data_IF_976369151560
#
_entry.id   IF_976369151560
#
_cell.length_a   1.000
_cell.length_b   1.000
_cell.length_c   1.000
_cell.angle_alpha   90.00
_cell.angle_beta   90.00
_cell.angle_gamma   90.00
#
_symmetry.space_group_name_H-M   'P 1'
#
loop_
_entity.id
_entity.type
_entity.pdbx_description
1 polymer ?
#
# COMPACT_ATOMS: atom_id res chain seq x y z
N UNK A 1 -12.44 -6.56 -5.81
CA UNK A 1 -11.90 -6.21 -4.64
C UNK A 1 -10.61 -7.24 -4.30
N UNK A 2 -10.71 -8.25 -5.00
CA UNK A 2 -9.20 -9.71 -5.47
C UNK A 2 -8.23 -8.92 -5.49
N UNK A 3 -8.11 -8.02 -6.77
CA UNK A 3 -7.11 -7.73 -7.26
C UNK A 3 -6.12 -6.33 -6.46
N UNK A 4 -6.99 -5.66 -5.69
CA UNK A 4 -6.32 -4.81 -5.04
C UNK A 4 -5.83 -4.82 -3.59
N UNK A 5 -6.60 -6.56 -3.21
CA UNK A 5 -5.97 -7.33 -2.11
C UNK A 5 -4.24 -7.93 -2.22
N UNK A 6 -4.02 -8.88 -3.70
CA UNK A 6 -3.04 -8.92 -4.31
C UNK A 6 -2.01 -7.85 -4.06
N UNK A 7 -2.35 -6.79 -4.80
CA UNK A 7 -1.32 -5.64 -5.03
C UNK A 7 -1.27 -5.24 -3.25
N UNK A 8 -2.04 -5.25 -2.59
CA UNK A 8 -1.54 -4.32 -1.21
C UNK A 8 -0.92 -5.26 -0.38
N UNK A 9 -0.85 -7.06 -0.84
CA UNK A 9 0.51 -8.10 0.18
C UNK A 9 1.40 -8.02 -0.61
N UNK A 10 1.53 -8.03 -2.16
CA UNK A 10 2.72 -7.85 -2.64
C UNK A 10 3.37 -6.51 -2.32
N UNK A 11 2.68 -5.49 -2.25
CA UNK A 11 3.16 -4.14 -1.49
C UNK A 11 3.69 -4.38 -0.58
N UNK A 12 2.98 -5.04 0.67
CA UNK A 12 3.65 -5.31 1.99
C UNK A 12 5.10 -5.84 2.03
N UNK A 13 4.79 -6.86 1.14
CA UNK A 13 5.76 -7.93 1.31
C UNK A 13 7.04 -6.94 0.58
N UNK A 14 7.24 -6.15 -0.78
CA UNK A 14 8.05 -5.75 -1.18
C UNK A 14 8.65 -4.55 -0.33
N UNK A 15 7.99 -3.87 0.81
CA UNK A 15 8.46 -2.57 1.74
C UNK A 15 9.39 -3.42 2.42
N UNK A 16 8.66 -4.76 3.02
CA UNK A 16 8.96 -5.60 3.89
C UNK A 16 10.68 -6.13 3.54
N UNK A 17 10.77 -6.29 2.30
CA UNK A 17 12.34 -6.94 1.86
C UNK A 17 13.36 -5.87 1.92
N UNK A 18 12.56 -4.42 1.32
CA UNK A 18 13.44 -3.25 1.29
C UNK A 18 13.94 -2.52 2.34
N UNK A 19 13.08 -2.66 3.21
CA UNK A 19 13.55 -2.06 4.85
C UNK A 19 14.59 -3.51 5.45
N UNK A 20 14.02 -4.52 5.52
CA UNK A 20 14.73 -5.63 6.46
C UNK A 20 15.57 -6.32 6.13
N UNK A 21 15.78 -6.33 4.65
CA UNK A 21 16.70 -7.15 3.75
C UNK A 21 17.63 -6.45 3.22
N UNK A 22 17.21 -5.21 2.38
CA UNK A 22 17.95 -4.14 1.30
C UNK A 22 18.80 -3.40 1.90
N UNK A 23 17.63 -2.71 3.09
CA UNK A 23 18.50 -1.72 3.10
C UNK A 23 19.75 -2.40 4.10
N UNK A 24 20.11 -2.85 5.37
CA UNK A 24 20.70 -3.58 6.44
C UNK A 24 21.76 -4.27 5.45
N UNK A 25 21.66 -4.61 4.13
CA UNK A 25 22.48 -5.36 2.95
C UNK A 25 23.39 -4.43 2.65
N UNK A 26 22.49 -3.24 2.22
CA UNK A 26 23.51 -1.86 1.86
C UNK A 26 24.45 -1.57 2.80
N UNK A 27 23.91 -1.37 4.08
CA UNK A 27 24.61 -0.58 4.96
C UNK A 27 25.96 -1.09 5.78
N UNK A 28 25.36 -3.19 6.09
CA UNK A 28 26.41 -3.83 6.21
C UNK A 28 27.62 -4.39 5.47
N UNK A 29 26.97 -4.70 4.55
CA UNK A 29 27.99 -5.28 3.48
C UNK A 29 28.77 -3.91 1.94
N UNK A 30 28.35 -3.30 2.47
CA UNK A 30 28.51 -1.65 1.26
C UNK A 30 27.98 -2.51 -0.21
N UNK A 31 26.85 -3.17 -0.63
CA UNK A 31 26.43 -4.01 -1.47
C UNK A 31 25.21 -3.19 -1.73
N UNK A 32 24.67 -2.36 -2.93
CA UNK A 32 23.33 -1.57 -2.90
C UNK A 32 22.15 -2.64 -4.16
N UNK A 33 23.24 -3.87 -4.71
CA UNK A 33 22.31 -4.33 -5.95
C UNK A 33 20.93 -4.63 -5.15
N UNK A 34 20.58 -4.81 -4.07
CA UNK A 34 19.15 -5.62 -3.55
C UNK A 34 18.11 -3.97 -3.37
N UNK A 35 18.68 -2.85 -3.31
CA UNK A 35 18.15 -1.85 -3.29
C UNK A 35 18.13 -1.17 -4.79
N UNK A 36 19.18 -1.32 -5.58
CA UNK A 36 18.77 -0.96 -6.94
C UNK A 36 17.45 -2.06 -8.04
N UNK A 37 17.31 -3.09 -7.43
CA UNK A 37 16.22 -4.21 -7.85
C UNK A 37 14.92 -4.19 -6.72
N UNK A 38 15.00 -4.64 -5.87
CA UNK A 38 13.89 -4.42 -4.75
C UNK A 38 12.70 -2.92 -5.04
N UNK A 39 13.76 -1.78 -5.06
CA UNK A 39 13.12 -0.52 -5.23
C UNK A 39 12.99 -0.28 -6.13
N UNK A 40 13.06 -0.48 -7.47
CA UNK A 40 11.90 -0.22 -8.58
C UNK A 40 10.76 -0.91 -8.14
N UNK A 41 11.17 -2.48 -7.98
CA UNK A 41 9.83 -3.48 -7.76
C UNK A 41 9.01 -2.90 -6.89
N UNK A 42 9.03 -2.17 -5.56
CA UNK A 42 8.10 -1.66 -4.84
C UNK A 42 7.58 -0.75 -5.21
N UNK A 43 8.52 0.54 -6.10
CA UNK A 43 7.90 1.57 -6.40
C UNK A 43 6.73 1.55 -7.12
N UNK A 44 6.77 0.70 -8.05
CA UNK A 44 6.17 0.27 -9.22
C UNK A 44 4.64 -0.37 -8.43
N UNK A 45 4.54 -1.05 -7.44
CA UNK A 45 3.69 -1.59 -6.91
C UNK A 45 3.31 -0.80 -5.94
N UNK A 46 3.83 0.67 -5.50
CA UNK A 46 3.58 1.11 -4.44
C UNK A 46 2.23 2.51 -5.11
N UNK A 47 3.15 2.36 -6.72
CA UNK A 47 2.04 3.66 -7.76
C UNK A 47 0.65 2.43 -8.17
N UNK A 48 0.68 1.52 -8.36
CA UNK A 48 -0.15 0.44 -8.55
C UNK A 48 -1.28 0.36 -7.33
N UNK A 49 -0.90 0.67 -6.06
CA UNK A 49 -1.20 0.36 -4.80
C UNK A 49 -2.14 2.06 -4.58
N UNK A 50 -1.63 3.12 -4.97
CA UNK A 50 -2.00 4.52 -4.67
C UNK A 50 -2.94 4.31 -5.63
N UNK A 51 -2.88 4.06 -7.11
CA UNK A 51 -4.10 3.50 -8.53
C UNK A 51 -4.90 3.13 -8.22
N UNK A 52 -5.08 1.88 -7.89
CA UNK A 52 -5.89 1.13 -7.12
C UNK A 52 -7.01 1.65 -6.18
N UNK A 53 -6.46 2.50 -4.91
CA UNK A 53 -6.98 3.40 -3.88
C UNK A 53 -7.98 4.49 -4.34
N UNK A 54 -7.09 5.24 -5.21
CA UNK A 54 -7.78 6.21 -5.95
C UNK A 54 -8.80 5.62 -6.94
N UNK A 55 -8.82 4.74 -7.74
CA UNK A 55 -10.13 4.18 -8.06
C UNK A 55 -11.00 3.72 -7.40
N UNK A 56 -11.06 3.19 -6.21
CA UNK A 56 -12.05 2.89 -5.67
C UNK A 56 -12.78 4.04 -4.91
N UNK A 57 -11.95 5.50 -4.49
CA UNK A 57 -12.90 6.02 -4.21
C UNK A 57 -13.59 7.41 -5.73
N UNK A 58 -13.47 6.97 -6.60
CA UNK A 58 -14.16 7.51 -8.00
C UNK A 58 -15.31 6.61 -7.89
N UNK A 59 -15.17 5.41 -7.81
CA UNK A 59 -15.93 4.36 -7.90
C UNK A 59 -16.78 4.31 -6.99
N UNK A 60 -17.10 5.10 -5.65
CA UNK A 60 -17.65 5.42 -4.36
C UNK A 60 -17.74 4.32 -3.71
N UNK A 61 -16.72 3.13 -3.62
CA UNK A 61 -16.44 2.37 -3.29
C UNK A 61 -15.72 2.66 -1.46
N UNK A 62 -15.21 3.65 -1.26
CA UNK A 62 -14.64 4.33 0.07
C UNK A 62 -14.96 5.68 -0.20
N UNK A 63 -14.77 5.99 1.25
CA UNK A 63 -14.72 7.63 1.46
C UNK A 63 -13.06 8.63 1.31
N UNK A 64 -12.91 9.31 1.53
CA UNK A 64 -11.94 10.17 1.22
C UNK A 64 -10.78 9.77 2.69
N UNK A 65 -11.31 9.11 3.84
CA UNK A 65 -10.75 9.33 4.79
C UNK A 65 -10.10 8.24 4.32
N UNK A 66 -10.49 6.75 3.64
CA UNK A 66 -10.04 5.65 3.26
C UNK A 66 -8.89 5.98 2.65
N UNK A 67 -9.11 7.19 1.76
CA UNK A 67 -7.70 7.26 0.50
C UNK A 67 -6.60 7.92 1.73
N UNK A 68 -7.09 8.76 2.24
CA UNK A 68 -6.09 9.21 3.03
C UNK A 68 -5.26 8.51 3.67
N UNK A 69 -5.99 7.56 4.82
CA UNK A 69 -5.26 6.69 5.75
C UNK A 69 -5.01 5.53 4.97
N UNK A 70 -4.95 5.15 4.37
CA UNK A 70 -4.15 4.26 3.08
C UNK A 70 -3.15 4.44 2.79
N UNK A 71 -3.41 6.04 1.73
CA UNK A 71 -1.98 6.33 1.49
C UNK A 71 -0.51 7.44 2.61
N UNK A 72 -1.16 7.26 3.54
CA UNK A 72 -0.13 7.34 4.85
C UNK A 72 0.22 6.16 5.31
N UNK A 73 -0.38 5.06 5.55
CA UNK A 73 -0.30 3.72 6.19
C UNK A 73 0.61 2.59 4.79
N UNK A 74 0.26 2.79 3.41
CA UNK A 74 1.13 2.06 2.49
C UNK A 74 3.00 2.93 2.57
N UNK A 75 2.93 4.45 3.75
CA UNK A 75 4.33 4.24 3.82
C UNK A 75 5.55 3.35 4.95
N UNK A 76 4.32 2.54 5.41
CA UNK A 76 4.66 2.01 6.46
C UNK A 76 4.91 0.51 6.10
N UNK A 77 5.85 -0.41 6.55
CA UNK A 77 5.38 -1.99 6.02
C UNK A 77 4.74 -2.14 6.95
N UNK A 78 3.35 -3.04 6.13
CA UNK A 78 2.02 -3.42 6.83
C UNK A 78 0.76 -2.95 6.49
N UNK A 79 1.00 -1.47 6.13
CA UNK A 79 0.25 -0.73 5.92
C UNK A 79 -1.17 -0.93 5.10
N UNK A 80 -0.72 -1.52 3.99
CA UNK A 80 -1.89 -1.93 3.37
C UNK A 80 -2.82 -3.14 3.08
N UNK A 81 -2.37 -4.20 4.19
CA UNK A 81 -2.82 -5.27 4.93
C UNK A 81 -3.34 -4.67 5.96
N UNK A 82 -3.11 -3.62 6.88
CA UNK A 82 -3.98 -2.95 7.80
C UNK A 82 -5.26 -2.74 7.05
N UNK A 83 -4.90 -1.44 6.16
CA UNK A 83 -6.15 -0.77 5.54
C UNK A 83 -7.26 -1.85 4.94
N UNK A 84 -6.71 -3.17 4.18
CA UNK A 84 -7.59 -3.60 3.81
C UNK A 84 -8.55 -4.60 4.49
N UNK A 85 -7.90 -4.80 5.93
CA UNK A 85 -8.99 -5.51 6.91
C UNK A 85 -9.67 -4.69 7.45
N UNK A 86 -9.85 -3.31 7.55
CA UNK A 86 -10.86 -2.32 8.02
C UNK A 86 -11.22 -1.45 6.59
N UNK A 87 -11.17 -1.48 5.45
CA UNK A 87 -12.09 -0.92 4.28
C UNK A 87 -13.74 -1.26 4.23
N UNK A 88 -14.18 -1.71 4.90
CA UNK A 88 -15.49 -2.79 5.29
C UNK A 88 -16.39 -1.87 6.37
N UNK A 89 -15.33 -1.06 7.19
CA UNK A 89 -16.06 -0.56 7.80
C UNK A 89 -16.55 0.73 7.81
N UNK A 90 -17.52 0.67 8.69
CA UNK A 90 -18.70 2.22 8.44
C UNK A 90 -17.68 3.45 8.17
N UNK A 91 -16.69 3.53 8.91
CA UNK A 91 -15.87 4.54 9.02
C UNK A 91 -14.89 5.03 7.50
N UNK A 92 -15.01 4.03 6.54
CA UNK A 92 -14.05 3.83 5.23
C UNK A 92 -15.17 3.68 4.16
N UNK A 93 -16.31 3.46 4.40
CA UNK A 93 -17.43 3.39 3.42
C UNK A 93 -17.95 4.83 3.13
N UNK A 94 -18.65 4.91 2.04
CA UNK A 94 -19.40 6.58 1.66
C UNK A 94 -20.77 6.68 2.64
N UNK A 95 -21.15 7.86 3.32
CA UNK A 95 -21.69 7.90 3.93
C UNK A 95 -23.30 8.06 3.01
N UNK A 96 -24.14 6.79 3.34
CA UNK A 96 -25.48 7.53 2.35
C UNK A 96 -25.68 9.16 2.85
N UNK A 97 -25.81 9.96 1.73
CA UNK A 97 -25.96 11.05 1.84
C UNK A 97 -27.85 10.87 2.08
N UNK A 98 -28.13 10.88 3.12
CA UNK A 98 -30.07 11.01 3.05
C UNK A 98 -30.66 12.17 2.17
N UNK A 99 -31.09 11.90 0.99
CA UNK A 99 -31.58 12.85 0.16
C UNK A 99 -33.09 13.06 0.84
#
# INVERSE_FOLDING_TARGET
MRFFNTVGIAETCSTASLYFIAVPLKYLGDNEILVKVIGPIHGILWTLYIGLLALGWIQKKWNMRAVITGGFLSLLPGGPIWLERRMDQSEYLPKQVDA
#
